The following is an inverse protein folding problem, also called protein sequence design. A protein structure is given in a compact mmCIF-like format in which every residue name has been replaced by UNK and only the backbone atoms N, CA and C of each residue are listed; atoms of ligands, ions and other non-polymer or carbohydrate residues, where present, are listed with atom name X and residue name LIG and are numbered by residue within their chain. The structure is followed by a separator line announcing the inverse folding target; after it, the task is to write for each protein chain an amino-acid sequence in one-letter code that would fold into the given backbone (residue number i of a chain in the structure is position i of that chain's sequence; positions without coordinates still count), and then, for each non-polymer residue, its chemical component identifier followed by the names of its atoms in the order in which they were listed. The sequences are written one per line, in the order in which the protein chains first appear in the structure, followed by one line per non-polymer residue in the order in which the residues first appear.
data_IF_368434093097
#
_entry.id   IF_368434093097
#
_cell.length_a   1.000
_cell.length_b   1.000
_cell.length_c   1.000
_cell.angle_alpha   90.00
_cell.angle_beta   90.00
_cell.angle_gamma   90.00
#
_symmetry.space_group_name_H-M   'P 1'
#
loop_
_entity.id
_entity.type
_entity.pdbx_description
1 polymer ?
#
# COMPACT_ATOMS: atom_id res chain seq x y z
N UNK A 1 19.28 -18.96 34.49
CA UNK A 1 18.11 -19.13 34.72
C UNK A 1 17.34 -17.68 35.34
N UNK A 2 16.76 -17.06 34.59
CA UNK A 2 16.20 -17.21 33.00
C UNK A 2 16.40 -15.75 32.17
N UNK A 3 15.64 -16.30 30.85
CA UNK A 3 16.25 -15.09 29.74
C UNK A 3 15.57 -14.39 29.57
N UNK A 4 14.99 -12.97 29.33
CA UNK A 4 14.16 -12.53 29.28
C UNK A 4 14.43 -12.40 27.44
N UNK A 5 13.62 -12.95 27.00
CA UNK A 5 13.85 -13.18 25.26
C UNK A 5 12.97 -11.77 24.88
N UNK A 6 13.90 -11.29 24.04
CA UNK A 6 13.82 -9.95 23.44
C UNK A 6 12.44 -10.18 22.23
N UNK A 7 11.52 -10.12 22.66
CA UNK A 7 10.18 -9.98 21.48
C UNK A 7 9.91 -8.82 20.72
N UNK A 8 10.89 -8.02 20.76
CA UNK A 8 11.25 -6.79 19.94
C UNK A 8 11.81 -7.53 18.59
N UNK A 9 12.47 -8.68 17.99
CA UNK A 9 12.69 -9.06 16.87
C UNK A 9 11.99 -9.72 16.19
N UNK A 10 11.14 -10.12 16.44
CA UNK A 10 9.60 -10.10 14.91
C UNK A 10 8.73 -9.53 14.73
N UNK A 11 9.20 -8.07 15.13
CA UNK A 11 8.47 -6.89 14.45
C UNK A 11 8.75 -6.78 13.27
N UNK A 12 7.54 -6.92 11.91
CA UNK A 12 7.39 -6.79 10.83
C UNK A 12 7.23 -5.70 10.40
N UNK A 13 7.76 -4.53 9.65
CA UNK A 13 7.65 -3.36 9.08
C UNK A 13 7.37 -3.98 7.26
N UNK A 14 6.54 -3.42 7.09
CA UNK A 14 6.45 -2.88 5.59
C UNK A 14 7.10 -1.63 4.80
N UNK A 15 7.63 -1.89 3.66
CA UNK A 15 8.48 -0.71 2.90
C UNK A 15 8.16 -0.75 1.49
N UNK A 16 8.41 -0.14 0.69
CA UNK A 16 7.76 0.64 -0.35
C UNK A 16 8.78 1.66 -0.95
N UNK A 17 8.85 1.55 -2.41
CA UNK A 17 9.28 3.18 -2.78
C UNK A 17 8.23 3.19 -4.13
N UNK A 18 8.51 5.06 -4.34
CA UNK A 18 7.40 5.50 -5.22
C UNK A 18 7.47 4.50 -6.55
N UNK A 19 8.59 4.73 -7.03
CA UNK A 19 8.67 3.58 -8.25
C UNK A 19 8.03 2.27 -8.65
N UNK A 20 8.09 1.77 -7.26
CA UNK A 20 7.57 0.37 -6.91
C UNK A 20 6.17 0.49 -6.51
N UNK A 21 5.26 -0.15 -7.20
CA UNK A 21 3.59 -0.17 -6.51
C UNK A 21 3.83 -1.13 -5.61
N UNK A 22 4.60 -2.16 -5.58
CA UNK A 22 4.44 -3.36 -4.48
C UNK A 22 5.05 -3.12 -2.91
N UNK A 23 4.27 -3.09 -1.97
CA UNK A 23 5.34 -2.96 -0.42
C UNK A 23 5.76 -4.17 -0.45
N UNK A 24 6.44 -4.08 0.93
CA UNK A 24 7.19 -5.47 0.73
C UNK A 24 7.12 -5.68 2.01
N UNK A 25 6.89 -6.72 2.89
CA UNK A 25 7.17 -6.94 4.22
C UNK A 25 8.83 -7.43 5.17
N UNK A 26 9.14 -7.03 6.08
CA UNK A 26 10.41 -6.79 6.48
C UNK A 26 10.82 -7.31 7.72
N UNK A 27 11.30 -8.18 8.54
CA UNK A 27 11.64 -8.22 10.03
C UNK A 27 12.39 -7.16 10.32
N UNK A 28 12.41 -6.67 11.28
CA UNK A 28 13.26 -5.87 12.44
C UNK A 28 14.76 -5.63 11.55
N UNK A 29 15.05 -7.08 12.42
CA UNK A 29 16.38 -7.59 12.25
C UNK A 29 17.08 -7.53 11.02
N UNK A 30 16.25 -7.72 10.08
CA UNK A 30 16.28 -8.05 8.79
C UNK A 30 16.70 -6.42 7.75
N UNK A 31 16.38 -5.39 8.61
CA UNK A 31 16.46 -4.40 8.15
C UNK A 31 17.88 -3.34 8.07
N UNK A 32 18.54 -3.71 6.90
CA UNK A 32 19.87 -2.78 6.18
C UNK A 32 19.79 -1.76 5.03
N UNK A 33 20.27 -0.84 5.24
CA UNK A 33 20.59 -0.50 3.69
C UNK A 33 20.76 -1.22 2.65
N UNK A 34 21.43 -2.16 2.87
CA UNK A 34 22.04 -3.23 1.79
C UNK A 34 21.04 -3.67 0.97
N UNK A 35 20.23 -4.51 1.93
CA UNK A 35 19.14 -5.18 1.44
C UNK A 35 17.75 -4.26 0.67
N UNK A 36 17.78 -3.58 1.17
CA UNK A 36 16.64 -2.09 0.98
C UNK A 36 17.44 -1.93 -0.36
N UNK A 37 18.71 -1.36 -0.23
CA UNK A 37 18.98 -1.26 -2.09
C UNK A 37 18.84 -2.15 -2.99
N UNK A 38 18.77 -3.72 -3.06
CA UNK A 38 18.85 -4.83 -3.74
C UNK A 38 17.21 -4.95 -4.31
N UNK A 39 16.57 -4.52 -2.78
CA UNK A 39 15.18 -5.07 -3.10
C UNK A 39 14.20 -3.69 -3.84
N UNK A 40 14.95 -2.49 -3.72
CA UNK A 40 14.09 -1.63 -4.38
C UNK A 40 15.19 -0.72 -5.47
N UNK A 41 15.83 -1.43 -6.08
CA UNK A 41 17.07 -1.38 -7.05
C UNK A 41 17.72 -0.27 -6.52
N UNK A 42 18.06 0.40 -5.47
CA UNK A 42 18.95 1.60 -5.11
C UNK A 42 20.19 1.39 -5.31
N UNK A 43 20.66 2.35 -4.72
CA UNK A 43 22.35 2.47 -4.96
C UNK A 43 22.31 2.75 -3.10
N UNK A 44 23.01 1.48 -2.32
CA UNK A 44 23.05 1.24 -1.14
C UNK A 44 23.74 2.18 -0.34
N UNK A 45 24.42 3.18 -0.76
CA UNK A 45 25.20 4.16 -0.32
C UNK A 45 23.92 6.21 -0.14
N UNK A 46 22.86 5.57 -0.78
CA UNK A 46 22.07 6.51 -0.63
C UNK A 46 20.73 6.54 -0.32
N UNK A 47 20.86 5.04 0.37
CA UNK A 47 19.37 4.84 0.80
C UNK A 47 18.91 5.22 1.98
N UNK A 48 17.75 6.18 2.70
CA UNK A 48 17.04 6.52 3.35
C UNK A 48 15.57 5.96 3.67
N UNK A 49 15.24 5.70 4.70
CA UNK A 49 13.79 5.72 4.71
C UNK A 49 12.87 7.20 5.28
N UNK A 50 11.56 7.26 4.51
CA UNK A 50 10.76 8.50 4.93
C UNK A 50 9.73 7.80 5.52
N UNK A 51 9.57 8.05 6.96
CA UNK A 51 8.38 8.37 7.76
C UNK A 51 6.79 9.07 7.17
N UNK A 52 5.52 8.04 6.62
CA UNK A 52 4.56 8.09 5.89
C UNK A 52 3.41 9.31 7.02
N UNK A 53 3.53 10.32 7.05
CA UNK A 53 2.67 11.27 7.48
C UNK A 53 3.72 12.15 8.81
N UNK A 54 4.75 12.15 9.45
CA UNK A 54 5.50 13.13 9.75
C UNK A 54 6.71 13.82 8.65
N UNK A 55 7.22 12.58 7.38
CA UNK A 55 8.33 13.58 6.73
C UNK A 55 9.27 13.01 7.24
N UNK A 56 9.88 12.44 8.21
CA UNK A 56 11.15 12.11 9.17
C UNK A 56 11.61 11.15 8.10
N UNK A 57 12.88 11.63 7.94
CA UNK A 57 13.66 11.04 7.22
C UNK A 57 14.88 10.03 8.08
N UNK A 58 14.95 8.97 8.31
CA UNK A 58 15.69 8.21 8.81
C UNK A 58 17.13 7.69 7.74
N UNK A 59 18.32 7.41 8.69
CA UNK A 59 19.27 7.74 7.75
C UNK A 59 20.05 6.37 8.00
N UNK A 60 20.42 5.42 7.74
CA UNK A 60 21.38 4.19 7.98
C UNK A 60 22.61 4.59 8.62
N UNK A 61 23.34 4.17 10.15
CA UNK A 61 24.12 4.41 10.58
C UNK A 61 25.12 4.13 10.00
N UNK A 62 26.68 3.64 10.69
CA UNK A 62 28.28 3.45 9.86
C UNK A 62 27.91 2.00 9.94
N UNK A 63 27.23 1.23 10.78
CA UNK A 63 26.82 0.12 10.28
C UNK A 63 25.94 -0.96 9.11
N UNK A 64 25.06 0.02 8.31
CA UNK A 64 24.10 -0.27 7.54
C UNK A 64 22.48 -0.32 8.14
N UNK A 65 22.47 -0.03 9.42
CA UNK A 65 21.06 -0.97 10.28
C UNK A 65 20.71 0.86 10.02
N UNK A 66 18.96 0.74 10.47
CA UNK A 66 18.28 1.64 10.75
C UNK A 66 17.95 1.71 12.36
N UNK A 67 17.89 2.54 13.10
CA UNK A 67 17.25 2.77 14.07
C UNK A 67 15.61 3.05 13.85
N UNK A 68 15.08 2.02 14.23
CA UNK A 68 13.45 1.60 13.95
C UNK A 68 13.48 1.89 15.42
N UNK A 69 14.02 1.99 16.86
CA UNK A 69 12.96 2.60 17.76
C UNK A 69 12.05 3.69 18.08
N UNK A 70 12.62 4.36 17.44
CA UNK A 70 11.53 5.82 17.32
C UNK A 70 10.14 5.82 16.01
N UNK A 71 10.04 4.22 15.49
CA UNK A 71 9.33 4.85 14.86
C UNK A 71 7.95 3.77 15.61
N UNK A 72 7.08 4.88 15.87
CA UNK A 72 6.26 4.48 16.74
C UNK A 72 5.46 3.76 16.20
N UNK A 73 4.84 3.96 15.18
CA UNK A 73 2.86 3.43 14.54
C UNK A 73 2.56 2.75 13.54
N UNK A 74 2.86 3.26 12.19
CA UNK A 74 2.92 3.10 11.19
C UNK A 74 3.61 1.90 10.11
N UNK A 75 3.66 0.77 10.21
CA UNK A 75 4.47 -0.03 9.36
C UNK A 75 4.52 0.18 8.09
N UNK A 76 4.23 1.12 7.41
CA UNK A 76 4.57 1.56 6.06
C UNK A 76 6.09 2.61 6.17
N UNK A 77 6.87 2.14 5.67
CA UNK A 77 8.01 3.02 5.49
C UNK A 77 8.13 2.83 3.72
N UNK A 78 8.70 4.81 3.60
CA UNK A 78 8.64 4.98 2.13
C UNK A 78 10.47 4.83 2.09
N UNK A 79 10.77 3.70 1.06
CA UNK A 79 12.12 3.83 1.01
C UNK A 79 12.87 4.38 0.21
N UNK A 80 13.54 5.33 -0.08
CA UNK A 80 13.89 6.67 -0.92
C UNK A 80 15.89 6.61 -1.11
N UNK A 81 16.40 7.15 -2.56
CA UNK A 81 17.58 6.40 -2.63
C UNK A 81 17.72 6.62 -4.24
N UNK A 82 18.67 6.65 -4.58
CA UNK A 82 19.08 6.83 -6.05
C UNK A 82 18.59 5.67 -7.03
N UNK A 83 18.66 5.57 -7.72
CA UNK A 83 18.33 4.40 -8.58
C UNK A 83 19.60 3.74 -9.16
N UNK A 84 19.65 2.38 -8.59
CA UNK A 84 20.85 1.81 -9.84
C UNK A 84 20.54 1.85 -11.06
N UNK A 85 21.31 2.79 -11.63
CA UNK A 85 21.66 2.87 -12.91
C UNK A 85 22.35 1.79 -13.50
N UNK A 86 21.19 1.22 -14.40
CA UNK A 86 21.70 -0.15 -15.55
C UNK A 86 22.12 0.73 -16.19
N UNK A 87 23.91 1.24 -16.19
CA UNK A 87 24.68 1.35 -17.37
C UNK A 87 23.96 0.81 -18.86
N UNK A 88 23.50 1.76 -19.31
CA UNK A 88 24.46 1.65 -20.74
C UNK A 88 22.71 3.25 -20.69
N UNK A 89 24.19 4.49 -21.07
CA UNK A 89 24.07 5.97 -21.66
C UNK A 89 25.05 6.80 -21.51
N UNK A 90 26.00 7.25 -21.85
CA UNK A 90 27.47 7.76 -22.44
C UNK A 90 27.04 8.46 -21.66
N UNK A 91 28.66 8.77 -21.02
CA UNK A 91 29.43 10.33 -20.18
C UNK A 91 28.64 11.35 -21.30
N UNK A 92 27.87 12.33 -20.53
CA UNK A 92 28.76 13.73 -21.06
C UNK A 92 28.46 15.07 -19.70
N UNK A 93 29.43 14.94 -18.77
CA UNK A 93 29.60 16.06 -17.87
C UNK A 93 29.50 17.59 -18.44
N UNK A 94 28.76 18.26 -18.34
CA UNK A 94 29.26 19.66 -18.55
C UNK A 94 30.27 20.41 -17.25
N UNK A 95 31.53 20.23 -17.14
CA UNK A 95 32.11 21.16 -16.80
C UNK A 95 32.32 22.39 -16.77
N UNK A 96 32.09 22.96 -15.84
CA UNK A 96 31.34 24.52 -15.71
C UNK A 96 32.86 24.70 -15.83
N UNK A 97 33.93 25.72 -16.58
CA UNK A 97 34.92 26.50 -16.38
C UNK A 97 34.57 28.18 -16.69
N UNK A 98 34.54 29.03 -16.23
CA UNK A 98 34.65 30.25 -16.62
C UNK A 98 35.67 30.60 -17.70
N UNK A 99 35.45 31.66 -18.22
CA UNK A 99 36.13 32.96 -18.49
C UNK A 99 35.56 33.47 -19.70
N UNK A 100 35.36 35.24 -19.44
CA UNK A 100 36.04 36.29 -19.56
C UNK A 100 34.52 37.15 -21.54
N UNK A 101 34.15 37.97 -20.79
CA UNK A 101 33.42 38.72 -22.10
C UNK A 101 34.67 39.23 -23.02
N UNK A 102 34.58 39.53 -23.84
CA UNK A 102 34.78 40.87 -24.83
C UNK A 102 36.11 40.95 -26.29
N UNK A 103 35.59 40.50 -27.32
CA UNK A 103 36.17 41.47 -28.23
C UNK A 103 35.45 40.82 -29.45
N UNK A 104 35.52 41.70 -30.29
CA UNK A 104 34.45 41.83 -31.62
C UNK A 104 35.33 41.61 -32.60
N UNK A 105 34.21 41.27 -33.70
CA UNK A 105 34.81 41.94 -35.40
C UNK A 105 35.36 40.30 -36.20
N UNK A 106 34.44 40.03 -37.21
CA UNK A 106 34.28 40.73 -38.71
C UNK A 106 34.00 39.72 -39.51
N UNK A 107 32.93 39.87 -40.56
CA UNK A 107 32.45 39.15 -41.56
C UNK A 107 32.26 37.85 -41.55
N UNK A 108 31.74 36.88 -42.63
CA UNK A 108 30.89 37.41 -43.85
C UNK A 108 29.61 36.81 -43.92
N UNK A 109 28.96 37.60 -45.12
CA UNK A 109 27.81 37.14 -45.54
C UNK A 109 27.38 36.10 -46.69
N UNK A 110 26.28 35.10 -46.47
CA UNK A 110 25.33 34.86 -47.93
C UNK A 110 24.73 33.97 -47.56
N UNK A 111 23.12 34.12 -47.54
CA UNK A 111 21.80 33.52 -48.76
C UNK A 111 21.63 32.16 -47.91
N UNK A 112 19.55 32.13 -47.51
CA UNK A 112 19.00 30.65 -47.22
C UNK A 112 18.70 29.97 -48.71
N UNK A 113 18.88 28.49 -48.53
CA UNK A 113 18.34 27.59 -49.62
C UNK A 113 17.60 26.92 -48.54
N UNK A 114 16.15 26.99 -48.58
CA UNK A 114 15.16 25.71 -48.84
C UNK A 114 15.36 24.56 -49.17
N UNK A 115 15.45 23.68 -48.91
CA UNK A 115 15.41 22.02 -49.17
C UNK A 115 14.44 20.88 -48.86
N UNK A 116 13.33 21.15 -48.75
CA UNK A 116 12.29 20.31 -48.28
C UNK A 116 12.64 18.66 -48.72
N UNK A 117 13.44 18.01 -47.46
CA UNK A 117 14.09 16.52 -47.62
C UNK A 117 12.49 16.37 -46.72
N UNK A 118 11.77 15.06 -47.20
CA UNK A 118 10.38 14.22 -47.04
C UNK A 118 11.41 13.40 -45.73
N UNK A 119 10.73 13.78 -44.24
CA UNK A 119 11.49 12.59 -43.50
C UNK A 119 10.73 11.19 -43.62
N UNK A 120 11.23 10.53 -44.60
CA UNK A 120 11.27 9.32 -44.24
C UNK A 120 11.00 7.96 -43.18
N UNK A 121 9.87 7.70 -42.89
CA UNK A 121 9.36 6.20 -41.28
C UNK A 121 10.73 5.80 -41.40
N UNK A 122 11.25 5.50 -40.65
CA UNK A 122 11.91 4.23 -40.04
C UNK A 122 11.16 2.68 -39.84
N UNK A 123 11.23 2.01 -40.95
CA UNK A 123 10.74 0.98 -41.10
C UNK A 123 10.58 0.41 -39.45
N UNK A 124 9.18 -0.13 -39.31
CA UNK A 124 8.71 -0.78 -38.05
C UNK A 124 9.75 -1.94 -37.78
N UNK A 125 10.29 -1.94 -36.80
CA UNK A 125 10.63 -3.27 -35.91
C UNK A 125 9.93 -4.24 -35.98
N UNK A 126 9.87 -5.39 -36.18
CA UNK A 126 9.07 -6.46 -36.06
C UNK A 126 8.93 -7.07 -35.07
N UNK A 127 7.88 -6.08 -34.20
CA UNK A 127 7.80 -6.58 -32.87
C UNK A 127 7.82 -7.97 -32.40
N UNK A 128 8.83 -8.35 -31.67
CA UNK A 128 8.65 -9.32 -30.77
C UNK A 128 7.82 -10.03 -30.03
N UNK A 129 7.66 -11.08 -30.59
CA UNK A 129 6.17 -11.40 -30.01
C UNK A 129 6.86 -12.40 -28.97
N UNK A 130 6.43 -11.19 -27.48
CA UNK A 130 6.62 -11.92 -26.24
C UNK A 130 5.56 -12.86 -25.67
N UNK A 131 6.13 -14.56 -25.73
CA UNK A 131 5.53 -15.19 -25.09
C UNK A 131 5.32 -15.33 -24.00
N UNK A 132 4.22 -15.86 -22.86
CA UNK A 132 4.84 -16.05 -21.75
C UNK A 132 4.09 -17.53 -21.22
N UNK A 133 4.58 -18.19 -20.25
CA UNK A 133 4.33 -19.33 -19.91
C UNK A 133 3.11 -19.43 -18.53
N UNK A 134 1.60 -19.56 -18.67
CA UNK A 134 0.96 -19.15 -17.69
C UNK A 134 0.96 -20.67 -17.17
N UNK A 135 0.83 -20.28 -15.51
CA UNK A 135 0.73 -22.54 -14.55
C UNK A 135 -0.92 -21.97 -14.87
N UNK A 136 -1.75 -23.16 -15.04
CA UNK A 136 -2.76 -23.31 -14.55
C UNK A 136 -2.94 -24.99 -13.51
N UNK A 137 -3.70 -25.07 -12.38
CA UNK A 137 -3.49 -26.20 -11.83
C UNK A 137 -5.24 -26.45 -12.00
N UNK A 138 -5.41 -28.12 -12.07
CA UNK A 138 -6.26 -28.53 -12.45
C UNK A 138 -6.54 -28.99 -10.91
N UNK A 139 -8.00 -28.23 -10.48
CA UNK A 139 -8.87 -28.91 -9.28
C UNK A 139 -10.30 -28.99 -9.10
N UNK A 140 -11.05 -29.08 -8.20
CA UNK A 140 -12.75 -29.67 -8.04
C UNK A 140 -13.12 -28.02 -7.09
N UNK A 141 -14.28 -27.87 -7.50
CA UNK A 141 -15.10 -26.92 -6.98
C UNK A 141 -16.20 -27.24 -6.38
N UNK A 142 -15.75 -27.66 -4.66
CA UNK A 142 -17.02 -27.67 -3.89
C UNK A 142 -17.41 -26.28 -2.85
N UNK A 143 -18.63 -25.96 -3.18
CA UNK A 143 -19.25 -24.76 -2.35
C UNK A 143 -18.29 -23.64 -2.61
N UNK A 144 -17.79 -23.15 -3.77
CA UNK A 144 -16.93 -22.12 -4.28
C UNK A 144 -15.45 -22.12 -3.88
N UNK A 145 -15.25 -23.15 -3.15
CA UNK A 145 -13.89 -23.72 -2.36
C UNK A 145 -13.26 -24.30 -3.70
N UNK A 146 -12.12 -24.06 -3.83
CA UNK A 146 -11.04 -24.82 -4.62
C UNK A 146 -10.49 -25.78 -3.38
N UNK A 147 -10.86 -27.17 -4.39
CA UNK A 147 -10.76 -28.74 -3.53
C UNK A 147 -9.73 -29.72 -4.11
N UNK A 148 -9.08 -30.41 -3.94
CA UNK A 148 -8.05 -31.32 -4.55
C UNK A 148 -7.63 -30.92 -6.12
N UNK A 149 -6.63 -30.32 -5.65
CA UNK A 149 -5.56 -29.91 -6.36
C UNK A 149 -4.60 -30.68 -7.05
N UNK A 150 -4.58 -31.47 -8.51
CA UNK A 150 -3.85 -32.75 -8.77
C UNK A 150 -2.95 -31.84 -9.10
N UNK A 151 -3.07 -31.85 -10.75
CA UNK A 151 -2.06 -31.70 -12.09
C UNK A 151 -2.03 -30.24 -12.53
N UNK A 152 -0.87 -29.76 -12.54
CA UNK A 152 -0.18 -28.42 -13.45
C UNK A 152 0.00 -28.43 -14.34
N UNK A 153 0.06 -27.35 -15.63
CA UNK A 153 0.41 -27.17 -16.46
C UNK A 153 0.83 -25.72 -16.88
N UNK A 154 1.54 -25.74 -18.07
CA UNK A 154 2.24 -24.45 -18.25
C UNK A 154 1.50 -23.92 -19.39
N UNK A 155 0.49 -23.53 -20.11
CA UNK A 155 0.17 -22.64 -21.26
C UNK A 155 1.06 -21.40 -21.47
N UNK A 156 1.44 -21.55 -22.97
CA UNK A 156 2.34 -20.21 -23.45
C UNK A 156 1.06 -19.78 -24.67
N UNK A 157 0.82 -18.35 -23.95
CA UNK A 157 0.16 -17.62 -24.41
C UNK A 157 1.19 -16.37 -24.99
N UNK A 158 0.20 -15.64 -25.78
CA UNK A 158 0.71 -14.26 -26.59
C UNK A 158 -0.46 -13.58 -26.13
N UNK A 159 0.57 -11.85 -26.76
CA UNK A 159 -0.60 -10.53 -26.64
C UNK A 159 -2.00 -11.00 -26.90
N UNK A 160 -1.84 -11.38 -28.56
CA UNK A 160 -3.00 -11.57 -29.59
C UNK A 160 -4.06 -12.84 -29.41
N UNK A 161 -3.49 -13.76 -27.84
CA UNK A 161 -4.11 -15.07 -27.74
C UNK A 161 -4.47 -15.09 -26.43
N UNK A 162 -4.09 -13.66 -25.63
CA UNK A 162 -4.42 -13.53 -24.43
C UNK A 162 -5.71 -13.70 -24.18
N UNK A 163 -6.85 -14.27 -24.25
CA UNK A 163 -8.20 -14.33 -24.02
C UNK A 163 -8.59 -15.55 -23.12
N UNK A 164 -10.04 -15.31 -22.17
CA UNK A 164 -10.53 -16.61 -21.42
C UNK A 164 -10.71 -17.77 -22.38
N UNK A 165 -11.48 -16.95 -23.57
CA UNK A 165 -11.64 -18.32 -24.56
C UNK A 165 -10.58 -18.99 -25.16
N UNK A 166 -9.72 -18.33 -25.91
CA UNK A 166 -8.11 -19.01 -26.42
C UNK A 166 -7.68 -19.92 -25.14
N UNK A 167 -7.72 -19.44 -24.02
CA UNK A 167 -7.05 -19.97 -22.49
C UNK A 167 -7.77 -21.48 -22.26
N UNK A 168 -9.31 -21.41 -22.58
CA UNK A 168 -10.07 -21.95 -21.59
C UNK A 168 -9.44 -23.31 -22.51
N UNK A 169 -9.57 -23.04 -24.26
CA UNK A 169 -9.09 -23.99 -25.38
C UNK A 169 -7.98 -24.70 -24.77
N UNK A 170 -6.88 -23.94 -24.52
CA UNK A 170 -5.61 -24.83 -24.73
C UNK A 170 -5.54 -25.58 -22.93
N UNK A 171 -6.44 -24.91 -22.19
CA UNK A 171 -6.43 -25.91 -21.03
C UNK A 171 -7.42 -27.41 -21.16
N UNK A 172 -8.13 -27.54 -22.05
CA UNK A 172 -8.95 -28.62 -22.28
C UNK A 172 -8.29 -29.48 -23.21
N UNK A 173 -7.66 -29.15 -24.01
CA UNK A 173 -6.56 -29.65 -24.88
C UNK A 173 -5.37 -30.28 -24.15
N UNK A 174 -4.99 -29.32 -23.11
CA UNK A 174 -3.31 -29.87 -22.56
C UNK A 174 -4.13 -30.55 -20.82
N UNK A 175 -5.60 -30.58 -20.39
CA UNK A 175 -5.97 -31.25 -19.92
C UNK A 175 -6.77 -32.68 -20.17
N UNK A 176 -6.65 -32.69 -21.50
CA UNK A 176 -7.47 -33.44 -22.12
C UNK A 176 -9.50 -33.72 -21.49
N UNK A 177 -10.05 -32.79 -21.14
CA UNK A 177 -11.05 -32.35 -21.05
C UNK A 177 -11.78 -31.39 -21.53
N UNK A 178 -13.43 -31.59 -22.19
CA UNK A 178 -14.10 -30.38 -22.76
C UNK A 178 -14.56 -29.73 -21.71
N UNK A 179 -14.67 -30.21 -20.74
CA UNK A 179 -16.15 -29.76 -19.76
C UNK A 179 -15.64 -28.42 -18.94
N UNK A 180 -13.97 -28.51 -19.03
CA UNK A 180 -12.75 -27.86 -18.09
C UNK A 180 -13.49 -25.87 -18.47
N UNK A 181 -13.65 -25.46 -16.75
CA UNK A 181 -13.47 -23.82 -16.96
C UNK A 181 -12.56 -23.45 -16.05
N UNK A 182 -12.39 -22.25 -16.59
CA UNK A 182 -11.17 -21.80 -15.58
C UNK A 182 -11.82 -20.45 -14.62
N UNK A 183 -10.93 -20.69 -13.55
CA UNK A 183 -11.86 -20.30 -12.39
C UNK A 183 -10.50 -19.59 -11.49
N UNK A 184 -10.44 -18.06 -10.65
CA UNK A 184 -9.79 -17.40 -9.86
C UNK A 184 -9.46 -18.18 -8.49
N UNK A 185 -8.50 -17.92 -7.65
CA UNK A 185 -8.06 -18.18 -6.67
C UNK A 185 -9.65 -18.45 -5.37
N UNK A 186 -10.63 -17.53 -5.68
CA UNK A 186 -11.54 -17.24 -5.01
C UNK A 186 -12.85 -18.59 -5.24
N UNK A 187 -12.57 -18.97 -6.56
CA UNK A 187 -13.54 -19.91 -6.93
C UNK A 187 -14.50 -19.71 -8.02
N UNK A 188 -14.88 -18.18 -8.17
CA UNK A 188 -15.01 -17.89 -9.23
C UNK A 188 -14.94 -18.09 -10.79
N UNK A 189 -15.75 -18.04 -11.40
CA UNK A 189 -15.48 -18.70 -12.99
C UNK A 189 -14.84 -16.82 -13.51
N UNK A 190 -14.02 -17.06 -14.65
CA UNK A 190 -13.49 -15.68 -15.13
C UNK A 190 -13.73 -15.63 -16.50
N UNK A 191 -14.79 -14.23 -16.31
CA UNK A 191 -15.63 -14.28 -17.89
C UNK A 191 -14.60 -13.16 -18.79
N UNK A 192 -15.08 -13.46 -19.88
CA UNK A 192 -14.31 -12.77 -20.87
C UNK A 192 -14.65 -11.35 -21.19
N UNK A 193 -13.96 -10.69 -20.68
CA UNK A 193 -13.95 -8.84 -20.40
C UNK A 193 -13.13 -8.19 -21.14
N UNK A 194 -13.35 -7.47 -21.33
CA UNK A 194 -12.15 -6.10 -21.70
C UNK A 194 -10.95 -6.26 -20.86
N UNK A 195 -11.53 -6.16 -19.77
CA UNK A 195 -10.68 -6.14 -18.20
C UNK A 195 -9.88 -7.68 -18.05
N UNK A 196 -10.00 -8.99 -19.10
CA UNK A 196 -9.75 -10.33 -18.54
C UNK A 196 -8.81 -10.30 -20.03
N UNK A 197 -8.41 -9.52 -21.11
CA UNK A 197 -7.92 -9.69 -22.14
C UNK A 197 -6.19 -8.97 -22.07
N UNK A 198 -5.26 -9.65 -23.05
CA UNK A 198 -4.25 -8.72 -23.00
C UNK A 198 -3.19 -9.82 -21.48
N UNK A 199 -1.99 -10.10 -22.15
CA UNK A 199 -0.89 -10.43 -21.15
C UNK A 199 -0.97 -9.94 -19.48
N UNK A 200 -1.23 -8.70 -19.39
CA UNK A 200 -1.49 -7.42 -18.27
C UNK A 200 -1.96 -8.64 -17.59
N UNK A 201 -2.93 -9.37 -17.75
CA UNK A 201 -4.17 -9.78 -16.65
C UNK A 201 -3.79 -11.34 -16.48
N UNK A 202 -3.06 -11.96 -17.36
CA UNK A 202 -2.79 -13.24 -16.51
C UNK A 202 -1.36 -13.32 -16.34
N UNK A 203 -0.07 -12.11 -16.56
CA UNK A 203 0.68 -12.20 -15.76
C UNK A 203 0.84 -11.85 -14.59
N UNK A 204 -0.47 -11.61 -13.79
CA UNK A 204 -0.35 -10.96 -12.66
C UNK A 204 0.25 -12.07 -10.83
N UNK A 205 0.98 -12.27 -11.32
CA UNK A 205 1.99 -12.91 -9.82
C UNK A 205 1.67 -13.20 -8.49
N UNK A 206 0.03 -12.54 -8.16
CA UNK A 206 -1.01 -12.81 -6.85
C UNK A 206 -1.89 -13.71 -7.39
N UNK A 207 -2.52 -13.95 -8.80
CA UNK A 207 -3.37 -14.24 -9.34
C UNK A 207 -3.13 -15.99 -9.81
N UNK A 208 -3.56 -16.94 -8.99
CA UNK A 208 -3.83 -17.92 -8.84
C UNK A 208 -4.72 -18.70 -9.94
N UNK A 209 -4.54 -19.09 -11.40
CA UNK A 209 -5.64 -20.03 -12.17
C UNK A 209 -5.87 -21.25 -12.09
N UNK A 210 -6.87 -21.63 -11.87
CA UNK A 210 -6.98 -23.43 -11.78
C UNK A 210 -7.95 -23.36 -13.15
N UNK A 211 -8.23 -24.72 -13.35
CA UNK A 211 -9.30 -25.16 -14.42
C UNK A 211 -9.84 -26.29 -13.59
N UNK A 212 -11.12 -26.63 -13.91
CA UNK A 212 -12.73 -27.05 -13.03
C UNK A 212 -13.33 -27.74 -13.82
N UNK A 213 -13.67 -28.92 -13.53
CA UNK A 213 -14.90 -29.33 -14.72
C UNK A 213 -15.94 -29.07 -14.45
N UNK A 214 -16.93 -28.70 -15.04
CA UNK A 214 -18.35 -28.18 -14.90
C UNK A 214 -19.45 -29.56 -14.90
N UNK A 215 -19.36 -29.87 -13.63
CA UNK A 215 -20.57 -30.89 -13.38
C UNK A 215 -21.95 -29.89 -13.93
N UNK A 216 -22.33 -30.57 -15.12
CA UNK A 216 -23.91 -30.42 -15.98
C UNK A 216 -24.37 -31.18 -15.00
N UNK A 217 -25.49 -30.46 -14.54
CA UNK A 217 -26.95 -31.40 -13.99
C UNK A 217 -27.41 -31.96 -15.02
N UNK A 218 -27.73 -33.50 -15.22
CA UNK A 218 -28.36 -34.10 -16.31
C UNK A 218 -29.62 -33.12 -16.35
N UNK A 219 -29.99 -32.93 -17.61
CA UNK A 219 -31.15 -32.62 -18.47
C UNK A 219 -32.10 -33.76 -18.61
N UNK A 220 -33.19 -33.52 -17.92
CA UNK A 220 -34.65 -34.24 -18.20
C UNK A 220 -34.71 -35.86 -18.68
N UNK A 221 -35.46 -36.40 -17.96
CA UNK A 221 -35.47 -37.75 -18.60
C UNK A 221 -36.70 -37.49 -19.44
N UNK A 222 -37.00 -38.36 -20.86
CA UNK A 222 -37.52 -38.51 -21.97
C UNK A 222 -38.73 -39.00 -21.01
N UNK A 223 -40.29 -38.57 -21.53
CA UNK A 223 -41.33 -38.68 -21.15
C UNK A 223 -41.76 -40.42 -21.52
N UNK A 224 -41.20 -41.68 -21.24
CA UNK A 224 -42.14 -42.74 -21.51
C UNK A 224 -43.47 -43.03 -20.71
N UNK A 225 -45.04 -42.72 -21.20
CA UNK A 225 -46.25 -42.88 -20.73
C UNK A 225 -45.96 -44.76 -20.41
N UNK A 226 -46.33 -44.38 -18.76
CA UNK A 226 -46.44 -45.81 -18.48
C UNK A 226 -47.98 -45.27 -17.39
N UNK A 227 -49.25 -45.59 -17.62
CA UNK A 227 -49.96 -45.70 -17.11
C UNK A 227 -50.48 -46.70 -15.94
N UNK A 228 -50.96 -45.68 -14.99
CA UNK A 228 -51.85 -46.85 -13.04
C UNK A 228 -50.27 -46.94 -12.21
N UNK A 229 -50.24 -45.68 -11.28
CA UNK A 229 -49.59 -45.97 -9.89
C UNK A 229 -50.18 -44.88 -8.95
N UNK A 230 -51.55 -44.55 -8.41
CA UNK A 230 -51.71 -43.38 -7.66
C UNK A 230 -50.96 -43.73 -6.46
N UNK A 231 -50.70 -44.94 -6.01
CA UNK A 231 -50.12 -44.87 -4.28
C UNK A 231 -49.00 -44.89 -4.82
N UNK A 232 -47.95 -44.88 -5.44
CA UNK A 232 -46.95 -44.47 -5.38
C UNK A 232 -46.65 -42.68 -5.46
N UNK A 233 -47.24 -42.17 -5.98
CA UNK A 233 -46.88 -41.03 -6.19
C UNK A 233 -47.29 -39.45 -4.52
N UNK A 234 -47.99 -40.86 -3.87
CA UNK A 234 -48.11 -39.74 -2.77
C UNK A 234 -46.65 -39.97 -1.90
N UNK A 235 -46.12 -40.95 -1.64
CA UNK A 235 -44.93 -41.43 -0.67
C UNK A 235 -44.04 -40.87 -1.40
N UNK A 236 -43.87 -40.57 -2.79
CA UNK A 236 -42.67 -39.56 -3.27
C UNK A 236 -43.08 -37.87 -3.24
N UNK A 237 -44.23 -37.47 -3.25
CA UNK A 237 -44.95 -36.33 -3.24
C UNK A 237 -44.66 -35.80 -1.55
N UNK A 238 -44.33 -36.89 -0.71
CA UNK A 238 -45.12 -36.26 0.60
C UNK A 238 -42.77 -36.68 1.04
N UNK A 239 -42.00 -37.14 0.19
CA UNK A 239 -40.74 -37.02 0.27
C UNK A 239 -40.23 -35.91 -0.09
N UNK A 240 -40.66 -35.25 -1.18
CA UNK A 240 -40.43 -34.42 -1.83
C UNK A 240 -40.53 -32.53 -0.89
N UNK A 241 -41.79 -32.49 -0.04
CA UNK A 241 -42.26 -31.57 0.70
C UNK A 241 -41.06 -31.94 1.89
N UNK A 242 -40.84 -32.95 2.14
CA UNK A 242 -39.87 -33.08 3.37
C UNK A 242 -38.33 -32.62 3.05
N UNK A 243 -37.87 -32.85 1.65
CA UNK A 243 -36.54 -32.58 1.22
C UNK A 243 -36.78 -30.71 0.93
N UNK A 244 -37.92 -30.19 0.58
CA UNK A 244 -38.18 -28.94 0.61
C UNK A 244 -37.87 -28.03 1.96
N UNK A 245 -38.84 -28.83 2.73
CA UNK A 245 -38.43 -28.11 4.04
C UNK A 245 -37.52 -28.46 4.96
N UNK A 246 -36.97 -29.24 4.52
CA UNK A 246 -35.65 -29.80 5.32
C UNK A 246 -34.36 -28.57 4.60
N UNK A 247 -34.60 -28.39 3.24
CA UNK A 247 -33.46 -27.33 2.74
C UNK A 247 -34.15 -25.86 3.42
N UNK A 248 -35.17 -25.67 3.25
CA UNK A 248 -35.30 -24.46 3.17
C UNK A 248 -34.78 -23.85 4.94
N UNK A 249 -35.14 -25.10 5.90
CA UNK A 249 -35.01 -24.78 7.11
C UNK A 249 -33.19 -24.81 7.25
N UNK A 250 -32.48 -25.18 6.93
CA UNK A 250 -30.48 -25.44 6.71
C UNK A 250 -30.81 -24.01 6.29
N UNK A 251 -31.17 -23.95 4.66
CA UNK A 251 -30.95 -22.52 3.89
C UNK A 251 -31.21 -21.21 5.17
N UNK A 252 -32.44 -21.12 6.07
CA UNK A 252 -32.52 -20.03 6.74
C UNK A 252 -31.79 -20.40 7.68
N UNK A 253 -31.24 -21.35 8.28
CA UNK A 253 -30.15 -21.42 9.67
C UNK A 253 -28.88 -20.71 8.99
N UNK A 254 -28.13 -21.35 7.66
CA UNK A 254 -27.04 -20.43 7.46
C UNK A 254 -27.33 -18.92 6.91
N UNK A 255 -28.22 -18.65 6.56
CA UNK A 255 -28.37 -17.50 6.38
C UNK A 255 -28.35 -16.74 7.68
N UNK A 256 -28.92 -17.18 8.80
CA UNK A 256 -29.23 -16.37 10.15
C UNK A 256 -27.51 -16.64 10.68
N UNK A 257 -26.71 -17.25 10.68
CA UNK A 257 -25.21 -17.75 10.90
C UNK A 257 -24.32 -16.28 10.11
N UNK A 258 -24.71 -16.14 9.03
CA UNK A 258 -23.86 -15.55 7.86
C UNK A 258 -24.56 -13.86 8.50
N UNK A 259 -25.26 -13.78 8.88
CA UNK A 259 -26.20 -12.37 8.89
C UNK A 259 -25.73 -11.98 10.26
N UNK A 260 -24.98 -12.96 11.48
CA UNK A 260 -24.75 -12.76 12.82
C UNK A 260 -23.06 -12.51 12.36
N UNK A 261 -22.47 -13.35 11.61
CA UNK A 261 -20.60 -12.68 11.49
C UNK A 261 -20.86 -11.18 10.49
N UNK A 262 -21.59 -10.89 9.65
CA UNK A 262 -21.66 -9.96 8.71
C UNK A 262 -22.03 -9.23 10.29
N UNK A 263 -22.91 -8.74 10.92
CA UNK A 263 -23.27 -8.24 12.07
C UNK A 263 -21.57 -7.86 12.88
N UNK A 264 -21.40 -8.95 13.39
CA UNK A 264 -20.05 -8.82 13.90
C UNK A 264 -18.83 -8.30 13.79
N UNK A 265 -18.66 -8.79 12.42
CA UNK A 265 -17.58 -8.02 11.29
C UNK A 265 -18.02 -6.25 11.07
N UNK A 266 -19.42 -5.82 11.40
CA UNK A 266 -19.12 -4.50 11.44
C UNK A 266 -19.37 -3.79 12.36
N UNK A 267 -19.87 -4.47 13.88
CA UNK A 267 -18.93 -4.32 14.67
C UNK A 267 -17.48 -4.02 15.35
N UNK A 268 -16.42 -4.90 14.59
CA UNK A 268 -14.95 -5.03 15.05
C UNK A 268 -14.96 -3.37 13.39
N UNK A 269 -15.25 -3.48 12.52
CA UNK A 269 -14.87 -2.23 11.86
C UNK A 269 -14.92 -0.91 12.23
N UNK A 270 -16.22 -1.10 12.50
CA UNK A 270 -16.38 0.60 14.08
C UNK A 270 -15.13 0.72 15.15
N UNK A 271 -15.23 -0.29 15.82
CA UNK A 271 -14.32 -0.31 16.46
C UNK A 271 -12.43 0.36 16.17
N UNK A 272 -12.05 -0.65 15.29
CA UNK A 272 -11.02 -0.36 14.41
C UNK A 272 -11.24 1.04 13.68
N UNK A 273 -11.96 1.61 12.84
CA UNK A 273 -11.89 2.67 12.84
C UNK A 273 -12.20 4.17 13.74
N UNK A 274 -12.87 3.50 14.98
CA UNK A 274 -13.05 4.73 15.68
C UNK A 274 -11.51 4.63 16.62
N UNK A 275 -10.50 3.45 16.60
CA UNK A 275 -9.19 3.49 16.97
C UNK A 275 -8.51 4.17 15.73
N UNK A 276 -8.70 4.24 14.83
CA UNK A 276 -7.41 5.34 14.17
C UNK A 276 -7.84 6.40 14.00
N UNK A 277 -9.06 6.45 14.11
CA UNK A 277 -9.79 7.84 14.20
C UNK A 277 -8.87 8.57 15.52
N UNK A 278 -8.55 8.02 16.81
CA UNK A 278 -8.09 8.64 18.18
C UNK A 278 -6.76 8.24 17.32
N UNK A 279 -5.96 7.55 16.90
CA UNK A 279 -4.14 7.61 16.50
C UNK A 279 -3.70 8.83 15.51
N UNK A 280 -5.00 9.02 15.01
CA UNK A 280 -4.24 10.80 13.85
C UNK A 280 -4.80 11.77 14.38
N UNK A 281 -5.62 12.10 15.64
CA UNK A 281 -5.90 12.84 16.50
C UNK A 281 -5.00 12.97 17.52
N UNK A 282 -4.43 11.92 18.22
CA UNK A 282 -3.23 11.89 18.78
C UNK A 282 -1.79 12.10 18.06
N UNK A 283 -1.35 11.63 17.32
CA UNK A 283 -0.51 12.81 16.40
C UNK A 283 -0.42 13.77 16.24
N UNK A 284 -1.61 14.23 15.71
CA UNK A 284 -1.95 15.79 15.81
C UNK A 284 -1.54 16.83 16.78
N UNK A 285 -2.40 16.29 18.12
CA UNK A 285 -1.96 16.61 19.32
C UNK A 285 -0.42 16.67 19.57
N UNK A 286 -0.07 15.91 19.94
CA UNK A 286 1.65 15.76 19.99
C UNK A 286 2.69 16.77 19.11
N UNK A 287 2.09 16.68 17.83
CA UNK A 287 2.73 17.68 16.95
C UNK A 287 2.72 19.34 17.23
N UNK A 288 1.17 19.51 17.30
CA UNK A 288 0.73 21.06 18.07
C UNK A 288 1.52 21.14 19.52
N UNK A 289 1.51 20.07 20.61
CA UNK A 289 1.94 20.18 21.44
C UNK A 289 3.21 20.22 21.88
N UNK A 290 4.15 20.30 20.72
CA UNK A 290 5.46 20.45 21.08
C UNK A 290 5.92 22.29 19.99
N UNK A 291 5.03 22.95 19.49
CA UNK A 291 5.02 24.29 18.84
C UNK A 291 4.82 24.88 20.54
N UNK A 292 3.71 24.59 21.53
CA UNK A 292 3.29 25.27 22.18
C UNK A 292 3.93 24.41 24.13
N UNK A 293 5.31 24.46 23.71
CA UNK A 293 6.52 24.27 24.76
C UNK A 293 6.84 25.10 25.50
N UNK A 294 7.29 25.94 26.40
CA UNK A 294 8.06 26.96 26.99
C UNK A 294 9.76 26.56 26.80
N UNK A 295 10.13 27.50 26.31
CA UNK A 295 11.84 27.44 25.56
C UNK A 295 12.06 27.42 27.13
N UNK A 296 12.09 27.84 27.94
CA UNK A 296 12.70 27.63 29.27
C UNK A 296 12.82 26.36 30.22
N UNK A 297 11.38 26.17 30.50
CA UNK A 297 10.92 24.89 31.57
C UNK A 297 10.71 23.27 30.17
N UNK A 298 10.25 23.45 29.26
CA UNK A 298 10.53 22.55 28.01
C UNK A 298 9.30 21.87 28.16
N UNK A 299 8.24 21.94 29.26
CA UNK A 299 7.16 21.64 29.76
C UNK A 299 5.64 22.35 28.52
N UNK A 300 4.76 21.86 28.28
CA UNK A 300 3.83 22.42 27.49
C UNK A 300 3.17 23.58 28.52
N UNK A 301 3.05 24.82 27.65
CA UNK A 301 3.03 26.40 28.83
C UNK A 301 1.52 26.43 29.46
N UNK A 302 2.26 26.75 30.82
CA UNK A 302 1.21 27.08 31.57
C UNK A 302 0.81 28.22 31.49
N UNK A 303 -0.48 28.76 30.81
CA UNK A 303 -1.13 29.57 31.45
C UNK A 303 -1.04 30.71 32.72
N UNK A 304 -1.06 32.02 32.16
CA UNK A 304 -0.77 32.75 31.30
C UNK A 304 0.51 32.91 30.00
N UNK A 305 0.28 32.78 28.88
CA UNK A 305 1.38 32.59 27.99
C UNK A 305 2.12 33.86 27.32
N UNK A 306 3.23 33.86 27.28
CA UNK A 306 4.00 34.86 26.65
C UNK A 306 4.42 35.01 25.41
N UNK A 307 3.98 36.21 24.51
CA UNK A 307 4.67 36.32 23.60
C UNK A 307 5.22 37.95 23.61
N UNK A 308 6.25 36.89 22.48
CA UNK A 308 6.83 38.17 21.74
C UNK A 308 7.11 38.73 20.54
N UNK A 309 6.68 39.96 19.88
CA UNK A 309 6.83 40.66 18.83
C UNK A 309 7.81 40.40 17.87
N UNK A 310 9.02 40.59 18.73
CA UNK A 310 10.23 40.47 17.96
C UNK A 310 10.70 39.30 17.31
N UNK A 311 9.58 38.38 17.72
CA UNK A 311 10.40 36.75 16.48
C UNK A 311 8.72 36.10 16.42
N UNK A 312 7.55 37.04 16.88
CA UNK A 312 6.29 36.22 16.49
C UNK A 312 5.95 34.98 16.73
N UNK A 313 7.28 35.17 18.03
CA UNK A 313 6.23 33.36 19.02
C UNK A 313 5.93 33.47 20.33
N UNK A 314 5.01 32.90 20.50
CA UNK A 314 4.96 32.43 22.45
C UNK A 314 5.91 31.61 22.83
N UNK A 315 6.63 32.14 23.56
CA UNK A 315 7.92 31.88 24.17
C UNK A 315 7.98 30.56 25.19
N UNK A 316 6.41 31.11 26.23
CA UNK A 316 6.72 29.84 26.96
C UNK A 316 5.33 30.98 28.55
N UNK A 317 5.69 29.91 29.44
CA UNK A 317 5.19 30.09 30.79
C UNK A 317 4.91 31.86 31.48
N UNK A 318 4.26 32.65 31.40
CA UNK A 318 4.83 33.74 32.48
C UNK A 318 5.83 33.86 33.46
N UNK A 319 5.28 32.29 34.57
CA UNK A 319 6.49 32.18 35.27
C UNK A 319 8.21 32.30 35.16
N UNK A 320 8.02 31.55 33.81
CA UNK A 320 9.40 30.95 33.28
C UNK A 320 9.91 32.79 32.60
N UNK A 321 9.48 33.32 31.74
CA UNK A 321 9.87 34.08 30.43
C UNK A 321 9.90 35.71 31.31
N UNK A 322 8.84 36.12 32.24
CA UNK A 322 8.95 37.61 32.90
C UNK A 322 10.27 37.31 33.62
N UNK A 323 11.06 36.37 34.43
CA UNK A 323 11.86 35.95 35.05
C UNK A 323 13.47 36.52 34.14
N UNK A 324 13.51 36.10 33.47
CA UNK A 324 14.37 35.45 32.57
C UNK A 324 15.19 36.70 31.58
N UNK A 325 13.40 37.90 31.02
CA UNK A 325 13.85 38.91 30.67
C UNK A 325 13.64 40.34 30.99
N UNK A 326 13.62 40.06 32.90
CA UNK A 326 14.08 40.82 33.64
C UNK A 326 15.53 41.06 33.70
N UNK A 327 16.42 39.79 33.98
CA UNK A 327 17.68 39.54 34.02
C UNK A 327 18.49 39.87 33.03
N UNK A 328 18.40 39.19 31.29
CA UNK A 328 18.72 39.06 30.50
C UNK A 328 18.81 40.57 29.89
N UNK A 329 17.34 41.20 29.76
CA UNK A 329 16.81 42.43 29.17
C UNK A 329 17.09 42.33 27.32
N UNK A 330 16.46 40.97 26.91
CA UNK A 330 16.72 40.27 25.51
C UNK A 330 15.33 39.28 25.63
N UNK A 331 14.67 39.12 24.20
CA UNK A 331 14.04 37.30 24.55
C UNK A 331 14.81 36.79 23.83
N UNK A 332 14.69 35.59 25.10
CA UNK A 332 15.23 34.67 24.99
C UNK A 332 15.27 33.65 24.04
N UNK A 333 14.59 33.63 22.77
CA UNK A 333 14.53 33.11 21.73
C UNK A 333 15.37 33.89 20.75
N UNK A 334 14.99 34.99 20.43
CA UNK A 334 15.74 35.26 19.28
C UNK A 334 16.75 36.83 19.49
N UNK A 335 16.76 36.88 20.93
CA UNK A 335 18.04 37.88 21.99
C UNK A 335 17.46 39.36 21.17
N UNK A 336 17.12 39.43 21.18
CA UNK A 336 16.37 41.10 20.71
C UNK A 336 16.45 41.94 21.94
N UNK A 337 16.95 43.01 22.33
CA UNK A 337 16.51 44.28 23.25
C UNK A 337 15.62 44.56 22.89
N UNK A 338 14.64 44.46 22.43
CA UNK A 338 13.19 45.33 22.13
C UNK A 338 12.20 44.62 22.92
N UNK A 339 12.46 44.72 24.36
CA UNK A 339 11.50 44.08 25.35
C UNK A 339 9.88 44.87 25.34
N UNK A 340 10.30 46.02 24.66
CA UNK A 340 8.08 46.97 24.56
C UNK A 340 7.45 45.75 24.18
N UNK A 341 7.83 44.70 23.11
CA UNK A 341 7.57 43.43 22.21
C UNK A 341 6.87 42.45 22.77
N UNK A 342 6.79 42.41 24.43
CA UNK A 342 6.53 40.67 24.92
C UNK A 342 5.34 41.16 25.70
N UNK A 343 3.84 40.61 25.49
CA UNK A 343 2.80 40.77 25.45
C UNK A 343 2.21 39.34 26.57
N UNK A 344 1.90 39.68 27.77
CA UNK A 344 1.43 38.56 28.00
C UNK A 344 -0.26 37.78 27.32
N UNK A 345 0.03 36.94 26.56
CA UNK A 345 -1.54 35.68 26.22
C UNK A 345 -2.18 34.96 27.28
N UNK A 346 -3.71 35.87 27.22
CA UNK A 346 -4.75 35.51 27.99
C UNK A 346 -5.87 34.44 27.22
N UNK A 347 -6.28 33.89 27.88
CA UNK A 347 -7.52 33.03 27.05
C UNK A 347 -6.76 31.41 26.23
N UNK A 348 -5.60 31.00 26.89
CA UNK A 348 -5.18 29.65 26.31
C UNK A 348 -5.09 28.35 27.52
N UNK A 349 -6.47 28.98 28.17
CA UNK A 349 -6.48 27.80 29.22
C UNK A 349 -6.82 26.07 28.77
N UNK A 350 -7.18 25.71 27.49
CA UNK A 350 -7.23 25.24 26.88
C UNK A 350 -5.95 24.12 26.33
N UNK A 351 -5.11 24.72 27.22
CA UNK A 351 -3.38 24.40 26.83
C UNK A 351 -3.24 23.61 28.08
N UNK A 352 -4.24 23.54 29.37
CA UNK A 352 -4.02 23.17 30.47
C UNK A 352 -4.89 21.14 29.95
N UNK A 353 -5.68 21.24 29.72
CA UNK A 353 -6.48 19.99 29.31
C UNK A 353 -5.51 19.40 28.11
N UNK A 354 -4.89 20.12 27.12
CA UNK A 354 -3.58 19.77 26.34
C UNK A 354 -3.08 18.83 26.80
N UNK A 355 -2.21 19.59 28.24
CA UNK A 355 -1.27 19.24 28.98
C UNK A 355 -1.37 17.84 29.55
N UNK A 356 -2.80 17.60 29.82
CA UNK A 356 -3.65 16.04 30.16
C UNK A 356 -3.44 15.09 29.25
N UNK A 357 -3.76 15.45 28.37
CA UNK A 357 -3.97 14.67 26.86
C UNK A 357 -2.72 13.81 26.80
N UNK A 358 -1.52 14.99 26.15
CA UNK A 358 -0.24 14.45 25.90
C UNK A 358 0.24 13.85 27.16
N UNK A 359 0.22 13.78 28.53
CA UNK A 359 0.33 13.15 29.55
C UNK A 359 -0.56 11.75 29.55
N UNK A 360 -1.69 11.65 29.09
CA UNK A 360 -1.73 10.22 29.09
C UNK A 360 -1.55 9.43 27.60
N UNK A 361 -0.76 10.02 26.41
CA UNK A 361 -0.86 9.53 25.47
C UNK A 361 0.90 9.17 25.54
N UNK A 362 1.44 9.75 26.51
CA UNK A 362 2.81 9.38 27.03
C UNK A 362 2.97 8.12 27.72
N UNK A 363 1.93 7.86 28.13
CA UNK A 363 1.74 6.37 29.68
C UNK A 363 1.09 5.11 28.69
N UNK A 364 1.66 5.16 27.49
CA UNK A 364 1.24 3.73 26.67
C UNK A 364 2.25 3.08 26.38
#
# INVERSE_FOLDING_TARGET
MDSILDHDDDEIFVFYNASKEDAVKIRKRQVTAERLAIMFNLESSTVFLVEDGTGSTEWPGDDGRFDLSSIFYLGYMRVAGRPRNQMNAAMSMPQLQNRNSGFSSLFRSSKPASTAQAVSLPPSKKQKVVKYSLKVTLAELERNKIVNQSRQKYIMIAEDSADVGSITKACRKEFDDETLVIVSSNGLSIEDSEATRGLSFWKSNSRRIFAVPMKRAKSEPEVVNIEDDEKKDEKLNNLMTKIKDDIIENTNQEMSQHFNEIKQSVVDIKADLHTLAMFESTKLILEIGKELQCIICKYVIEPPAVFANCCGKILGCETCITPAVATTRACPNCRNHDTEGIHIVRGLEFLSQLKTEISKSDGI
#
